data_IF_189419149783
#
_entry.id   IF_189419149783
#
_cell.length_a   1.000
_cell.length_b   1.000
_cell.length_c   1.000
_cell.angle_alpha   90.00
_cell.angle_beta   90.00
_cell.angle_gamma   90.00
#
_symmetry.space_group_name_H-M   'P 1'
#
loop_
_entity.id
_entity.type
_entity.pdbx_description
1 polymer ?
#
# COMPACT_ATOMS: atom_id res chain seq x y z
N UNK A 1 5.58 -2.28 5.45
CA UNK A 1 5.27 -1.57 6.44
C UNK A 1 6.81 -1.48 7.15
N UNK A 2 7.19 -0.48 7.99
CA UNK A 2 8.15 -0.34 8.87
C UNK A 2 8.50 -1.21 10.09
N UNK A 3 9.45 -1.72 9.96
CA UNK A 3 9.60 -2.71 11.03
C UNK A 3 10.74 -2.67 11.75
N UNK A 4 11.17 -3.12 13.09
CA UNK A 4 12.42 -3.65 13.24
C UNK A 4 12.65 -5.07 12.98
N UNK A 5 13.18 -5.73 12.02
CA UNK A 5 13.33 -6.79 12.15
C UNK A 5 14.74 -7.39 12.51
N UNK A 6 15.05 -9.15 12.16
CA UNK A 6 15.91 -9.41 12.61
C UNK A 6 17.26 -9.27 11.35
N UNK A 7 18.31 -8.52 12.12
CA UNK A 7 19.10 -8.58 10.82
C UNK A 7 20.21 -9.86 10.53
N UNK A 8 20.73 -10.99 11.71
CA UNK A 8 21.15 -11.63 11.26
C UNK A 8 22.75 -11.35 11.66
N UNK A 9 23.05 -10.12 12.45
CA UNK A 9 24.54 -9.73 13.24
C UNK A 9 23.37 -9.77 14.81
N UNK A 10 24.23 -10.68 15.49
CA UNK A 10 24.25 -11.50 16.50
C UNK A 10 23.76 -10.39 17.44
N UNK A 11 24.82 -9.24 18.13
CA UNK A 11 24.91 -8.36 18.62
C UNK A 11 23.66 -7.63 18.87
N UNK A 12 23.51 -6.98 17.50
CA UNK A 12 22.43 -6.24 16.72
C UNK A 12 20.82 -6.47 17.24
N UNK A 13 20.75 -8.20 17.50
CA UNK A 13 19.62 -8.69 17.16
C UNK A 13 19.17 -9.04 18.82
N UNK A 14 20.96 -9.33 19.56
CA UNK A 14 20.92 -9.30 20.93
C UNK A 14 19.79 -7.98 22.14
N UNK A 15 20.29 -6.55 21.41
CA UNK A 15 20.50 -5.90 21.72
C UNK A 15 18.77 -4.97 21.47
N UNK A 16 18.39 -5.72 20.11
CA UNK A 16 17.05 -5.49 20.07
C UNK A 16 15.85 -6.09 20.32
N UNK A 17 16.08 -7.41 20.91
CA UNK A 17 15.40 -8.29 21.80
C UNK A 17 15.34 -8.04 22.97
N UNK A 18 17.18 -7.54 23.65
CA UNK A 18 16.89 -6.90 25.45
C UNK A 18 15.83 -5.53 25.17
N UNK A 19 15.59 -5.00 24.10
CA UNK A 19 14.84 -3.57 24.09
C UNK A 19 13.45 -3.84 23.75
N UNK A 20 12.70 -5.39 23.72
CA UNK A 20 11.30 -5.47 22.82
C UNK A 20 11.64 -4.35 21.46
N UNK A 21 12.44 -4.54 20.51
CA UNK A 21 11.86 -3.82 19.77
C UNK A 21 11.40 -4.71 18.05
N UNK A 22 11.82 -5.60 18.58
CA UNK A 22 10.89 -6.92 17.01
C UNK A 22 9.81 -6.85 17.23
N UNK A 23 9.41 -6.45 15.71
CA UNK A 23 7.96 -6.56 15.35
C UNK A 23 7.09 -5.30 15.78
N UNK A 24 8.10 -3.89 16.52
CA UNK A 24 7.37 -2.77 16.66
C UNK A 24 7.41 -1.81 15.51
N UNK A 25 6.32 -1.30 14.96
CA UNK A 25 6.05 -0.96 13.86
C UNK A 25 6.23 0.95 13.91
N UNK A 26 4.62 1.70 13.94
CA UNK A 26 4.40 2.91 13.50
C UNK A 26 3.66 3.20 14.94
N UNK A 27 3.10 4.13 15.14
CA UNK A 27 2.25 4.49 15.91
C UNK A 27 0.93 4.59 15.54
N UNK A 28 -0.26 4.28 16.24
CA UNK A 28 -1.52 4.16 15.49
C UNK A 28 -2.74 5.66 16.20
N UNK A 29 -2.90 6.10 15.09
CA UNK A 29 -3.30 7.73 15.27
C UNK A 29 -5.12 7.58 14.73
N UNK A 30 -5.77 7.56 15.41
CA UNK A 30 -7.60 7.54 15.35
C UNK A 30 -7.86 9.18 15.75
N UNK A 31 -9.21 9.35 14.65
CA UNK A 31 -9.77 10.62 15.14
C UNK A 31 -9.55 11.36 17.05
N UNK A 32 -9.61 10.21 17.60
CA UNK A 32 -9.67 10.78 19.16
C UNK A 32 -8.64 10.97 19.30
N UNK A 33 -7.10 10.89 19.19
CA UNK A 33 -6.05 10.97 20.01
C UNK A 33 -5.80 12.60 19.38
N UNK A 34 -5.62 12.61 20.90
CA UNK A 34 -5.67 14.23 21.34
C UNK A 34 -3.74 14.60 20.48
N UNK A 35 -3.85 15.85 20.58
CA UNK A 35 -2.05 16.44 20.21
C UNK A 35 -1.46 16.07 21.09
N UNK A 36 -1.41 16.43 22.45
CA UNK A 36 -0.97 15.41 23.24
C UNK A 36 -0.39 14.19 23.24
N UNK A 37 -1.25 13.54 23.26
CA UNK A 37 -0.97 11.97 22.71
C UNK A 37 -0.29 11.42 21.53
N UNK A 38 -0.71 12.40 20.30
CA UNK A 38 -0.49 11.95 19.60
C UNK A 38 1.87 12.50 19.22
N UNK A 39 1.93 13.44 19.99
CA UNK A 39 3.51 14.23 20.07
C UNK A 39 4.49 12.32 20.82
N UNK A 40 3.54 12.04 22.09
CA UNK A 40 4.23 11.07 22.68
C UNK A 40 3.74 9.92 22.18
N UNK A 41 2.81 9.50 21.56
CA UNK A 41 2.36 8.21 20.72
C UNK A 41 3.51 6.70 20.86
N UNK A 42 3.19 6.00 21.35
CA UNK A 42 4.16 4.78 21.39
C UNK A 42 3.80 4.33 20.31
N UNK A 43 5.10 3.80 19.45
CA UNK A 43 5.15 2.89 18.30
C UNK A 43 4.21 1.33 18.41
N UNK A 44 3.40 1.31 17.85
CA UNK A 44 2.69 -0.18 17.60
C UNK A 44 3.28 -1.73 17.59
N UNK A 45 3.06 -2.66 17.72
CA UNK A 45 3.50 -4.13 17.53
C UNK A 45 2.33 -4.23 16.49
N UNK A 46 3.34 -4.95 15.68
CA UNK A 46 2.93 -5.36 13.96
C UNK A 46 1.52 -5.85 14.32
N UNK A 47 0.68 -6.97 15.21
CA UNK A 47 -0.42 -7.47 15.51
C UNK A 47 -1.33 -6.48 15.83
N UNK A 48 -1.11 -5.71 16.17
CA UNK A 48 -1.66 -4.49 16.31
C UNK A 48 -2.19 -3.38 14.98
N UNK A 49 -1.09 -3.06 14.44
CA UNK A 49 -1.54 -2.65 13.33
C UNK A 49 -1.85 -3.28 12.02
N UNK A 50 -1.63 -4.88 11.77
CA UNK A 50 -2.36 -5.83 11.37
C UNK A 50 -4.22 -5.65 11.72
N UNK A 51 -4.16 -5.90 12.82
CA UNK A 51 -5.81 -5.94 13.26
C UNK A 51 -6.69 -4.26 13.01
N UNK A 52 -5.86 -3.50 13.39
CA UNK A 52 -6.16 -2.32 12.85
C UNK A 52 -6.79 -1.83 11.37
N UNK A 53 -5.94 -2.37 10.54
CA UNK A 53 -6.33 -1.80 9.15
C UNK A 53 -6.75 -2.88 8.84
N UNK A 54 -6.93 -4.32 9.29
CA UNK A 54 -8.33 -4.82 8.90
C UNK A 54 -9.50 -4.65 9.28
N UNK A 55 -9.63 -3.84 10.52
CA UNK A 55 -10.87 -3.24 10.58
C UNK A 55 -11.37 -2.57 9.67
N UNK A 56 -10.49 -1.35 9.94
CA UNK A 56 -10.90 -0.30 8.83
C UNK A 56 -11.27 -0.59 7.31
N UNK A 57 -10.70 -1.62 6.52
CA UNK A 57 -11.09 -2.23 5.43
C UNK A 57 -12.49 -2.85 5.65
N UNK A 58 -12.30 -3.83 6.51
CA UNK A 58 -13.90 -4.36 6.63
C UNK A 58 -15.02 -3.26 7.31
N UNK A 59 -14.25 -1.85 8.03
CA UNK A 59 -15.79 -0.96 7.74
C UNK A 59 -15.78 -0.03 6.42
N UNK A 60 -14.65 -0.01 5.66
CA UNK A 60 -15.13 0.75 4.24
C UNK A 60 -15.53 -0.64 3.43
N UNK A 61 -15.51 -2.26 3.29
CA UNK A 61 -16.26 -2.73 2.51
C UNK A 61 -17.69 -2.46 3.03
N UNK A 62 -18.31 -2.61 4.36
CA UNK A 62 -19.47 -2.02 4.71
C UNK A 62 -19.89 -0.72 4.26
N UNK A 63 -19.04 0.53 4.41
CA UNK A 63 -20.15 1.62 3.99
C UNK A 63 -19.49 2.27 2.79
N UNK A 64 -19.07 1.65 1.60
CA UNK A 64 -18.80 1.71 0.40
C UNK A 64 -19.79 0.84 -0.60
N UNK A 65 -20.49 -0.07 0.06
CA UNK A 65 -21.23 -1.22 -0.50
C UNK A 65 -22.09 -1.08 -1.31
N UNK A 66 -22.22 0.38 -1.36
CA UNK A 66 -23.74 1.09 -2.08
C UNK A 66 -22.91 2.38 -3.14
N UNK A 67 -22.04 2.80 -2.62
CA UNK A 67 -21.31 3.98 -3.05
C UNK A 67 -20.98 3.28 -4.50
N UNK A 68 -21.76 4.78 -5.35
CA UNK A 68 -20.77 4.72 -6.71
C UNK A 68 -20.10 5.95 -7.03
N UNK A 69 -18.89 5.88 -6.89
CA UNK A 69 -17.81 6.95 -7.29
C UNK A 69 -17.69 7.59 -8.24
N UNK A 70 -17.93 9.13 -8.22
CA UNK A 70 -18.05 9.78 -9.28
C UNK A 70 -16.74 10.07 -10.13
N UNK A 71 -15.57 9.37 -9.54
CA UNK A 71 -13.99 9.22 -10.51
C UNK A 71 -13.37 8.67 -9.68
N UNK A 72 -12.05 7.95 -10.36
CA UNK A 72 -11.17 6.72 -9.79
C UNK A 72 -10.11 7.41 -9.19
N UNK A 73 -10.14 8.58 -8.50
CA UNK A 73 -9.15 8.91 -7.27
C UNK A 73 -9.86 9.01 -5.86
N UNK A 74 -11.45 8.70 -5.70
CA UNK A 74 -12.17 8.16 -4.70
C UNK A 74 -12.13 6.78 -4.69
N UNK A 75 -11.98 6.12 -3.11
CA UNK A 75 -12.56 5.24 -3.07
C UNK A 75 -13.34 4.46 -3.69
N UNK A 76 -14.18 2.89 -3.56
CA UNK A 76 -14.58 1.97 -3.71
C UNK A 76 -14.60 0.47 -3.42
N UNK A 77 -16.41 0.20 -3.45
CA UNK A 77 -15.76 -0.99 -2.88
C UNK A 77 -14.49 -2.51 -3.59
N UNK A 78 -14.10 -1.90 -5.45
CA UNK A 78 -13.34 -2.77 -5.18
C UNK A 78 -11.71 -1.87 -5.00
N UNK A 79 -11.32 -1.37 -4.75
CA UNK A 79 -9.90 -0.58 -4.23
C UNK A 79 -9.87 -1.08 -2.31
N UNK A 80 -11.23 -1.23 -1.72
CA UNK A 80 -11.30 -1.91 -0.56
C UNK A 80 -10.21 -3.16 -1.31
N UNK A 81 -11.67 -4.14 -2.07
CA UNK A 81 -10.89 -5.47 -2.02
C UNK A 81 -9.59 -5.57 -2.40
N UNK A 82 -9.00 -4.67 -3.37
CA UNK A 82 -7.65 -4.57 -3.57
C UNK A 82 -6.60 -4.54 -2.32
N UNK A 83 -6.81 -3.75 -1.47
CA UNK A 83 -6.15 -3.16 -0.21
C UNK A 83 -6.07 -4.63 0.18
N UNK A 84 -7.64 -4.92 0.62
CA UNK A 84 -7.72 -6.48 1.51
C UNK A 84 -6.65 -7.83 1.38
N UNK A 85 -6.43 -8.14 -0.50
CA UNK A 85 -5.54 -8.31 -1.25
C UNK A 85 -4.67 -8.47 -1.05
N UNK A 86 -4.30 -7.45 -0.72
CA UNK A 86 -2.60 -6.77 -0.37
C UNK A 86 -2.61 -7.46 1.37
N UNK A 87 -3.68 -7.07 1.95
CA UNK A 87 -2.96 -7.01 3.50
C UNK A 87 -2.95 -8.78 3.61
N UNK A 88 -3.92 -9.36 3.44
CA UNK A 88 -3.58 -11.22 3.42
C UNK A 88 -2.70 -11.30 2.68
N UNK A 89 -2.20 -10.91 1.55
CA UNK A 89 -0.96 -11.29 0.75
C UNK A 89 0.44 -11.18 1.88
N UNK A 90 0.24 -9.73 2.68
CA UNK A 90 1.45 -9.66 3.21
C UNK A 90 1.49 -10.08 4.58
N UNK A 91 0.25 -10.32 5.57
CA UNK A 91 0.28 -11.56 6.67
C UNK A 91 0.67 -12.76 6.14
N UNK A 92 0.03 -13.91 4.81
CA UNK A 92 0.57 -15.09 3.97
C UNK A 92 2.11 -15.04 4.11
N UNK A 93 2.44 -14.06 3.78
CA UNK A 93 3.77 -13.56 3.67
C UNK A 93 5.05 -13.73 5.11
N UNK A 94 4.43 -12.45 6.22
CA UNK A 94 4.75 -12.84 6.97
C UNK A 94 4.91 -14.26 8.01
N UNK A 95 4.19 -14.94 7.94
CA UNK A 95 4.03 -15.90 8.76
C UNK A 95 4.22 -17.27 7.95
N UNK A 96 5.07 -17.23 6.69
CA UNK A 96 5.92 -17.89 5.58
C UNK A 96 7.37 -17.46 6.53
N UNK A 97 7.61 -16.50 6.29
CA UNK A 97 8.90 -16.33 6.86
C UNK A 97 9.17 -16.16 8.37
N UNK A 98 8.19 -16.37 9.25
CA UNK A 98 8.19 -15.81 11.07
C UNK A 98 7.10 -16.89 11.19
N UNK A 99 7.29 -18.20 10.95
CA UNK A 99 5.89 -18.45 11.96
C UNK A 99 5.31 -18.90 13.03
N UNK A 100 6.09 -18.42 14.17
CA UNK A 100 5.59 -17.58 15.34
C UNK A 100 4.68 -16.26 15.46
N UNK A 101 4.96 -15.71 14.37
CA UNK A 101 4.27 -14.70 14.44
C UNK A 101 2.93 -14.58 14.08
N UNK A 102 2.37 -15.39 13.37
CA UNK A 102 1.08 -16.20 13.80
C UNK A 102 0.64 -16.71 14.64
N UNK A 103 1.25 -17.36 15.73
CA UNK A 103 0.35 -17.36 16.79
C UNK A 103 0.52 -16.07 17.81
N UNK A 104 1.54 -15.40 17.97
CA UNK A 104 1.71 -14.62 18.33
C UNK A 104 0.63 -13.22 18.34
N UNK A 105 0.30 -12.86 16.79
CA UNK A 105 -1.34 -12.47 16.15
C UNK A 105 -2.37 -12.55 16.72
N UNK A 106 -2.35 -14.18 16.62
CA UNK A 106 -3.91 -15.04 17.44
C UNK A 106 -3.93 -15.00 18.88
N UNK A 107 -2.70 -14.64 19.74
CA UNK A 107 -2.80 -14.48 21.15
C UNK A 107 -3.06 -13.03 21.71
N UNK A 108 -2.99 -12.11 20.81
CA UNK A 108 -3.15 -10.57 20.65
C UNK A 108 -3.95 -10.07 20.17
N UNK A 109 -4.38 -10.84 19.27
CA UNK A 109 -6.03 -10.57 18.21
C UNK A 109 -7.62 -11.39 18.67
N UNK A 110 -8.57 -11.08 17.96
CA UNK A 110 -9.67 -12.10 17.70
C UNK A 110 -9.61 -12.52 16.25
N UNK A 111 -8.28 -12.50 15.50
CA UNK A 111 -8.62 -12.39 14.27
C UNK A 111 -8.53 -14.09 13.79
N UNK A 112 -7.78 -14.64 14.36
CA UNK A 112 -8.35 -16.25 15.04
C UNK A 112 -7.80 -16.98 13.59
N UNK A 113 -6.73 -16.97 13.18
CA UNK A 113 -5.73 -17.08 11.27
C UNK A 113 -5.57 -18.64 11.87
N UNK A 114 -6.14 -19.51 11.17
CA UNK A 114 -5.51 -20.89 11.47
C UNK A 114 -4.20 -21.22 10.73
N UNK A 115 -4.11 -20.67 9.63
CA UNK A 115 -2.92 -20.67 8.91
C UNK A 115 -2.48 -19.83 7.96
N UNK A 116 -1.30 -20.15 7.55
CA UNK A 116 -0.76 -19.34 6.46
C UNK A 116 -1.49 -19.10 5.36
N UNK A 117 -2.31 -20.49 4.54
CA UNK A 117 -2.80 -20.60 3.71
C UNK A 117 -3.62 -20.24 3.94
N UNK A 118 -4.48 -20.10 4.95
CA UNK A 118 -5.96 -19.63 5.08
C UNK A 118 -5.52 -17.87 4.24
N UNK A 119 -4.71 -17.61 4.99
CA UNK A 119 -3.99 -15.82 4.42
C UNK A 119 -4.28 -15.91 2.86
N UNK A 120 -2.93 -16.51 1.98
CA UNK A 120 -2.90 -17.02 0.84
C UNK A 120 -4.26 -17.12 -0.14
N UNK A 121 -5.27 -17.87 0.57
CA UNK A 121 -6.41 -18.41 0.00
C UNK A 121 -7.31 -16.72 0.06
N UNK A 122 -7.49 -16.35 1.45
CA UNK A 122 -8.45 -14.56 1.02
C UNK A 122 -7.75 -13.92 0.57
N UNK A 123 -6.13 -13.86 0.12
CA UNK A 123 -5.89 -12.72 -0.76
C UNK A 123 -6.53 -12.73 -1.76
N UNK A 124 -5.93 -14.28 -2.39
CA UNK A 124 -6.75 -14.81 -3.96
C UNK A 124 -8.16 -14.82 -4.05
N UNK A 125 -9.03 -14.59 -3.47
CA UNK A 125 -10.36 -14.44 -2.99
C UNK A 125 -11.00 -13.06 -3.32
N UNK A 126 -9.98 -12.15 -2.62
CA UNK A 126 -10.29 -10.31 -2.81
C UNK A 126 -9.79 -9.82 -4.20
N UNK A 127 -8.56 -10.45 -4.65
CA UNK A 127 -7.95 -10.10 -5.63
C UNK A 127 -9.42 -10.37 -7.17
N UNK A 128 -9.51 -12.24 -6.78
CA UNK A 128 -10.34 -12.47 -7.84
C UNK A 128 -11.96 -11.22 -7.74
N UNK A 129 -12.17 -11.32 -6.57
CA UNK A 129 -13.26 -9.97 -6.68
C UNK A 129 -13.34 -8.53 -7.31
N UNK A 130 -11.77 -8.09 -6.95
CA UNK A 130 -11.22 -6.52 -8.01
C UNK A 130 -11.48 -7.16 -9.23
N UNK A 131 -10.96 -8.29 -9.56
CA UNK A 131 -11.16 -8.39 -11.51
C UNK A 131 -12.02 -8.70 -11.81
N UNK A 132 -13.23 -9.05 -11.14
CA UNK A 132 -14.46 -8.99 -11.55
C UNK A 132 -15.14 -7.81 -11.59
N UNK A 133 -15.15 -7.33 -10.48
CA UNK A 133 -16.52 -6.09 -10.15
C UNK A 133 -15.53 -4.89 -10.85
N UNK A 134 -13.88 -4.41 -11.05
CA UNK A 134 -13.63 -3.18 -10.94
C UNK A 134 -13.66 -2.92 -12.63
N UNK A 135 -14.34 -3.32 -13.65
CA UNK A 135 -13.83 -3.52 -15.04
C UNK A 135 -12.43 -3.28 -15.43
N UNK A 136 -11.82 -3.32 -14.15
CA UNK A 136 -9.88 -3.50 -15.17
C UNK A 136 -9.87 -3.75 -16.01
N UNK A 137 -9.15 -3.86 -17.14
CA UNK A 137 -8.37 -4.41 -18.31
C UNK A 137 -7.11 -4.08 -18.05
N UNK A 138 -6.13 -5.71 -18.69
CA UNK A 138 -4.48 -5.24 -18.75
C UNK A 138 -4.07 -3.87 -20.11
N UNK A 139 -3.46 -3.01 -19.52
CA UNK A 139 -2.84 -2.36 -20.56
C UNK A 139 -2.33 -2.93 -21.90
N UNK A 140 -3.02 -2.63 -23.11
CA UNK A 140 -2.73 -2.33 -24.33
C UNK A 140 -1.46 -1.76 -24.56
N UNK A 141 -0.78 -2.06 -25.68
CA UNK A 141 1.08 -2.06 -26.14
C UNK A 141 0.63 -0.17 -26.41
N UNK A 142 -0.37 0.08 -26.97
CA UNK A 142 -0.48 2.04 -27.08
C UNK A 142 -0.95 2.56 -26.37
N UNK A 143 -1.77 2.11 -24.85
CA UNK A 143 -1.76 2.67 -23.53
C UNK A 143 -0.35 2.82 -22.70
N UNK A 144 0.63 1.78 -23.07
CA UNK A 144 1.93 1.79 -22.60
C UNK A 144 2.76 2.74 -22.79
N UNK A 145 2.52 2.95 -24.14
CA UNK A 145 2.99 4.11 -24.45
C UNK A 145 3.21 5.40 -24.28
N UNK A 146 1.69 5.68 -23.75
CA UNK A 146 1.12 6.96 -23.53
C UNK A 146 -0.11 7.32 -24.44
N UNK A 147 -0.47 6.31 -25.12
CA UNK A 147 -1.84 6.45 -26.50
C UNK A 147 -1.62 7.91 -27.23
N UNK A 148 -2.32 8.36 -27.52
CA UNK A 148 -2.30 9.25 -28.51
C UNK A 148 -1.71 10.53 -28.71
N UNK A 149 -1.69 10.90 -27.10
CA UNK A 149 -1.33 12.20 -26.86
C UNK A 149 -0.48 12.33 -25.37
N UNK A 150 0.06 11.22 -25.18
CA UNK A 150 0.68 10.66 -24.00
C UNK A 150 -0.34 11.16 -22.80
N UNK A 151 -1.47 11.71 -22.58
CA UNK A 151 -2.59 11.65 -21.78
C UNK A 151 -3.56 10.88 -21.66
N UNK A 152 -3.71 10.08 -22.21
CA UNK A 152 -4.65 9.12 -22.20
C UNK A 152 -4.16 7.29 -22.22
N UNK A 153 -2.85 7.44 -21.63
CA UNK A 153 -2.08 5.93 -21.49
C UNK A 153 -2.20 5.97 -20.03
N UNK A 154 -1.39 5.22 -19.88
CA UNK A 154 -0.95 4.15 -18.30
C UNK A 154 -0.40 5.33 -17.25
N UNK A 155 -0.57 7.17 -17.70
CA UNK A 155 -0.60 7.98 -17.38
C UNK A 155 -1.80 8.66 -16.55
N UNK A 156 -2.57 8.23 -17.41
CA UNK A 156 -3.99 8.49 -17.61
C UNK A 156 -5.23 8.31 -16.60
N UNK A 157 -5.44 8.21 -15.07
CA UNK A 157 -6.68 7.74 -14.05
C UNK A 157 -8.06 7.21 -14.82
N UNK A 158 -7.95 7.72 -16.13
CA UNK A 158 -9.06 7.31 -16.84
C UNK A 158 -9.01 6.08 -17.33
N UNK A 159 -7.46 5.43 -17.56
CA UNK A 159 -7.28 4.59 -18.36
C UNK A 159 -7.78 3.28 -18.00
N UNK A 160 -8.21 2.08 -18.51
CA UNK A 160 -8.95 1.27 -17.70
C UNK A 160 -8.16 0.29 -16.76
N UNK A 161 -6.81 -0.03 -17.35
CA UNK A 161 -6.07 -0.74 -16.17
C UNK A 161 -5.94 -0.12 -14.46
N UNK A 162 -6.06 0.74 -14.51
CA UNK A 162 -6.19 1.38 -13.08
C UNK A 162 -7.76 1.44 -12.42
N UNK A 163 -7.50 0.87 -11.14
CA UNK A 163 -8.55 0.63 -10.29
C UNK A 163 -8.82 1.76 -9.49
N UNK A 164 -7.25 2.86 -8.69
CA UNK A 164 -7.91 3.58 -7.81
C UNK A 164 -6.42 4.11 -8.47
N UNK A 165 -6.41 5.84 -8.69
CA UNK A 165 -5.27 6.55 -9.00
C UNK A 165 -5.44 7.65 -7.98
N UNK A 166 -4.21 8.69 -7.77
CA UNK A 166 -4.03 9.84 -7.30
C UNK A 166 -3.78 11.30 -8.77
N UNK A 167 -4.61 11.92 -8.70
CA UNK A 167 -4.72 12.93 -9.88
C UNK A 167 -4.28 13.87 -9.61
N UNK A 168 -2.61 14.13 -10.50
CA UNK A 168 -1.66 15.27 -9.94
C UNK A 168 -1.61 16.63 -10.95
N UNK A 169 -2.41 17.36 -10.36
CA UNK A 169 -2.36 18.61 -11.13
C UNK A 169 -1.07 19.12 -11.97
N UNK A 170 -1.42 19.98 -12.91
CA UNK A 170 0.00 21.13 -13.57
C UNK A 170 0.10 21.83 -11.70
N UNK A 171 -0.27 22.11 -11.01
CA UNK A 171 -0.29 23.04 -10.06
C UNK A 171 0.40 22.12 -9.09
N UNK A 172 0.10 21.05 -9.04
CA UNK A 172 0.54 20.39 -7.89
C UNK A 172 2.04 19.68 -8.73
N UNK A 173 2.72 19.80 -9.83
CA UNK A 173 3.78 19.67 -10.38
C UNK A 173 4.26 20.47 -9.99
N UNK A 174 3.78 22.02 -10.87
CA UNK A 174 4.77 23.35 -10.51
C UNK A 174 5.28 23.88 -9.07
N UNK A 175 4.31 22.88 -8.14
CA UNK A 175 4.57 23.61 -6.77
C UNK A 175 6.04 22.62 -6.20
N UNK A 176 6.09 20.86 -6.44
CA UNK A 176 6.44 19.70 -6.22
C UNK A 176 7.93 19.42 -7.33
N UNK A 177 7.92 20.51 -7.63
CA UNK A 177 9.25 20.53 -9.05
C UNK A 177 10.47 19.46 -8.54
N UNK A 178 10.77 19.32 -7.58
CA UNK A 178 12.30 18.76 -7.01
C UNK A 178 11.46 17.34 -6.53
N UNK A 179 10.44 16.44 -7.03
CA UNK A 179 9.91 15.22 -6.40
C UNK A 179 11.16 14.23 -7.11
N UNK A 180 10.93 13.57 -6.33
CA UNK A 180 12.02 12.27 -7.05
C UNK A 180 11.34 11.88 -8.05
N UNK A 181 10.29 11.66 -8.64
CA UNK A 181 10.18 10.81 -9.81
C UNK A 181 10.40 11.87 -10.87
N UNK A 182 10.08 12.92 -11.02
CA UNK A 182 10.65 14.44 -11.26
C UNK A 182 12.10 14.27 -11.67
N UNK A 183 12.77 13.98 -11.03
CA UNK A 183 14.06 14.45 -11.23
C UNK A 183 14.72 12.78 -11.64
N UNK A 184 14.13 11.50 -11.30
CA UNK A 184 14.63 10.48 -11.38
C UNK A 184 14.02 10.47 -13.24
N UNK A 185 13.18 10.67 -13.98
CA UNK A 185 12.74 10.28 -15.05
C UNK A 185 12.63 11.73 -16.41
N UNK A 186 13.78 11.64 -16.85
CA UNK A 186 13.81 13.27 -17.53
C UNK A 186 13.36 12.95 -19.01
N UNK A 187 13.03 11.66 -19.24
CA UNK A 187 12.12 11.60 -19.69
C UNK A 187 10.70 12.06 -20.39
N UNK A 188 10.47 12.67 -22.02
CA UNK A 188 9.37 13.59 -21.53
C UNK A 188 7.76 12.79 -21.80
N UNK A 189 7.82 11.19 -21.63
CA UNK A 189 6.66 10.29 -21.31
C UNK A 189 6.62 10.18 -20.05
N UNK A 190 7.10 9.50 -18.93
CA UNK A 190 7.28 9.85 -17.85
C UNK A 190 7.59 10.63 -16.80
N UNK A 191 8.65 11.91 -17.10
CA UNK A 191 8.99 12.80 -16.45
C UNK A 191 8.72 14.29 -16.91
N UNK A 192 9.66 14.75 -15.78
CA UNK A 192 9.63 16.49 -16.67
C UNK A 192 10.66 16.37 -17.70
N UNK A 193 10.42 16.23 -19.23
CA UNK A 193 11.30 16.73 -20.32
C UNK A 193 12.17 17.65 -20.22
N UNK A 194 11.91 18.58 -19.41
CA UNK A 194 12.78 20.12 -19.15
C UNK A 194 13.69 19.60 -18.30
N UNK A 195 14.07 18.33 -17.66
CA UNK A 195 15.39 18.20 -16.76
C UNK A 195 16.18 17.51 -17.51
N UNK A 196 15.93 17.13 -19.16
CA UNK A 196 17.36 17.09 -19.74
C UNK A 196 18.77 17.16 -19.17
N UNK A 197 19.16 17.91 -19.20
CA UNK A 197 20.54 18.94 -18.43
C UNK A 197 20.70 18.29 -16.86
N UNK A 198 19.71 17.69 -16.08
CA UNK A 198 20.35 16.81 -14.73
C UNK A 198 20.71 15.48 -14.85
N UNK A 199 21.16 15.20 -16.08
CA UNK A 199 22.12 14.08 -16.59
C UNK A 199 21.83 12.44 -15.94
N UNK A 200 20.56 12.38 -15.45
CA UNK A 200 20.29 11.10 -14.22
C UNK A 200 19.85 10.09 -15.42
N UNK A 201 21.04 8.87 -15.75
CA UNK A 201 20.23 7.52 -16.71
C UNK A 201 19.76 6.93 -15.44
N UNK A 202 18.78 6.21 -15.56
CA UNK A 202 18.31 5.25 -14.92
C UNK A 202 19.44 4.01 -15.50
N UNK A 203 20.43 3.30 -15.40
CA UNK A 203 21.31 2.35 -15.69
C UNK A 203 20.87 1.20 -15.40
N UNK A 204 20.07 0.48 -16.12
CA UNK A 204 18.98 -0.91 -15.73
C UNK A 204 20.97 -2.13 -16.23
#
# INVERSE_FOLDING_TARGET
MYEYKKTGVEKLDAEAASKNLYGITVPIITAETTEEEGRNNPRAPFYAVYKFILDDLASAEELLSDYQRPTKNLPCTPVVHGLMARMWLEMGSRFELYPEDLNTLNNNTDLNIASKETCFTKAAEYARKVINESGAMPLTEKEWFGGDSYTTGFNSVLTNSWVWGSIMTTEDVHSYWLNFAGSMCPEQTFGYGNRKWQGYKLIG
#
